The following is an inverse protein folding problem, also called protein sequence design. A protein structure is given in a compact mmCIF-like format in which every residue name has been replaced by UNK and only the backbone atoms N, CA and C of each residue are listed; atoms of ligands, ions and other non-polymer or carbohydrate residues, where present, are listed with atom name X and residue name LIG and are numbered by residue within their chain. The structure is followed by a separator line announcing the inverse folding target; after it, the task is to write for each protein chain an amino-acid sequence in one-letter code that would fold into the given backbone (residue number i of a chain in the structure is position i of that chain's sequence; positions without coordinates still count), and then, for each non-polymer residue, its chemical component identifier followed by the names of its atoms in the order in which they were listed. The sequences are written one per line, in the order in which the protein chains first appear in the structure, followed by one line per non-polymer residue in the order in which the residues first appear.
data_IF_541165750822
#
_entry.id   IF_541165750822
#
_cell.length_a   1.000
_cell.length_b   1.000
_cell.length_c   1.000
_cell.angle_alpha   90.00
_cell.angle_beta   90.00
_cell.angle_gamma   90.00
#
_symmetry.space_group_name_H-M   'P 1'
#
loop_
_entity.id
_entity.type
_entity.pdbx_description
1 polymer ?
#
# COMPACT_ATOMS: atom_id res chain seq x y z
N UNK A 1 10.00 -6.21 5.38
CA UNK A 1 9.83 -7.43 3.81
C UNK A 1 11.30 -8.28 4.00
N UNK A 2 12.05 -7.44 3.85
CA UNK A 2 14.07 -7.93 4.16
C UNK A 2 13.82 -9.27 4.41
N UNK A 3 14.01 -9.22 5.42
CA UNK A 3 14.36 -11.15 6.10
C UNK A 3 13.06 -12.41 5.81
N UNK A 4 11.91 -11.79 5.54
CA UNK A 4 11.05 -12.45 5.86
C UNK A 4 11.30 -14.27 4.79
N UNK A 5 11.78 -14.31 4.00
CA UNK A 5 11.87 -15.07 3.17
C UNK A 5 12.79 -16.31 3.88
N UNK A 6 13.55 -15.89 4.29
CA UNK A 6 14.35 -16.40 5.05
C UNK A 6 14.08 -17.34 6.28
N UNK A 7 13.60 -15.82 7.17
CA UNK A 7 12.37 -16.38 8.47
C UNK A 7 11.36 -17.53 8.44
N UNK A 8 10.94 -17.33 7.10
CA UNK A 8 9.47 -18.14 6.84
C UNK A 8 10.44 -19.63 6.44
N UNK A 9 11.17 -19.50 5.09
CA UNK A 9 11.97 -20.85 4.82
C UNK A 9 12.52 -21.91 6.44
N UNK A 10 13.24 -21.04 7.42
CA UNK A 10 13.52 -21.58 8.91
C UNK A 10 12.48 -22.09 8.97
N UNK A 11 11.38 -21.03 9.61
CA UNK A 11 10.08 -21.52 10.42
C UNK A 11 9.58 -22.92 9.55
N UNK A 12 9.43 -22.81 8.14
CA UNK A 12 8.65 -24.31 7.81
C UNK A 12 9.56 -25.40 7.37
N UNK A 13 10.84 -25.15 7.91
CA UNK A 13 11.97 -26.36 7.98
C UNK A 13 11.22 -27.97 9.34
N UNK A 14 10.77 -27.31 10.25
CA UNK A 14 10.74 -27.96 11.23
C UNK A 14 9.26 -28.77 10.94
N UNK A 15 9.05 -29.89 11.14
CA UNK A 15 8.53 -30.76 11.31
C UNK A 15 6.70 -30.59 12.02
N UNK A 16 5.95 -30.69 10.62
CA UNK A 16 4.47 -30.10 11.49
C UNK A 16 4.34 -28.79 10.91
N UNK A 17 5.22 -27.90 10.89
CA UNK A 17 4.93 -26.44 10.99
C UNK A 17 4.13 -26.16 9.43
N UNK A 18 4.42 -26.40 8.62
CA UNK A 18 3.64 -25.84 7.57
C UNK A 18 1.90 -26.32 7.05
N UNK A 19 2.05 -27.78 7.97
CA UNK A 19 0.06 -27.27 8.23
C UNK A 19 -0.23 -26.41 9.28
N UNK A 20 0.46 -25.96 10.22
CA UNK A 20 0.01 -25.45 11.44
C UNK A 20 -0.22 -23.86 11.08
N UNK A 21 0.85 -23.53 10.17
CA UNK A 21 1.17 -22.14 9.72
C UNK A 21 0.30 -21.23 8.63
N UNK A 22 -0.71 -20.76 8.77
CA UNK A 22 -1.46 -20.19 7.52
C UNK A 22 -0.87 -19.33 6.76
N UNK A 23 -0.19 -18.37 7.18
CA UNK A 23 1.05 -17.31 6.31
C UNK A 23 1.74 -17.24 6.91
N UNK A 24 2.01 -15.78 6.42
CA UNK A 24 3.33 -14.74 6.87
C UNK A 24 2.90 -13.16 6.99
N UNK A 25 2.80 -12.69 8.22
CA UNK A 25 2.65 -11.49 8.32
C UNK A 25 4.38 -10.31 7.79
N UNK A 26 4.02 -9.58 7.88
CA UNK A 26 5.20 -8.66 7.20
C UNK A 26 4.82 -6.74 7.64
N UNK A 27 5.96 -6.30 7.57
CA UNK A 27 5.70 -4.87 7.71
C UNK A 27 6.60 -4.15 6.49
N UNK A 28 6.54 -2.79 6.51
CA UNK A 28 7.51 -1.96 5.42
C UNK A 28 8.90 -1.56 5.62
N UNK A 29 9.06 -1.12 7.33
CA UNK A 29 10.10 0.32 7.68
C UNK A 29 11.69 -0.20 7.34
N UNK A 30 11.83 -1.46 6.81
CA UNK A 30 13.18 -1.67 6.50
C UNK A 30 13.47 -1.95 4.85
N UNK A 31 12.65 -2.19 3.96
CA UNK A 31 12.77 -2.40 2.65
C UNK A 31 11.24 -2.16 1.82
N UNK A 32 11.00 -1.75 0.73
CA UNK A 32 10.22 -1.59 -0.32
C UNK A 32 10.46 -2.49 -1.58
N UNK A 33 11.30 -3.36 -0.82
CA UNK A 33 11.55 -4.43 -2.07
C UNK A 33 10.09 -5.43 -1.96
N UNK A 34 9.01 -5.58 -2.45
CA UNK A 34 7.62 -6.23 -2.40
C UNK A 34 8.43 -7.42 -3.45
N UNK A 35 9.26 -7.70 -4.36
CA UNK A 35 9.42 -8.99 -5.27
C UNK A 35 9.71 -10.15 -3.74
N UNK A 36 10.36 -9.61 -2.64
CA UNK A 36 10.47 -10.52 -1.79
C UNK A 36 8.98 -11.46 -1.43
N UNK A 37 8.29 -10.90 -1.80
CA UNK A 37 6.52 -11.28 -1.41
C UNK A 37 6.74 -12.42 -2.67
N UNK A 38 6.79 -12.09 -3.80
CA UNK A 38 6.62 -13.41 -5.00
C UNK A 38 7.66 -14.12 -4.45
N UNK A 39 9.02 -13.98 -4.45
CA UNK A 39 9.94 -15.23 -3.82
C UNK A 39 9.27 -16.16 -2.82
N UNK A 40 8.35 -15.66 -1.84
CA UNK A 40 7.84 -16.46 -0.40
C UNK A 40 6.31 -17.19 -1.22
N UNK A 41 5.69 -16.91 -2.09
CA UNK A 41 4.87 -17.19 -2.99
C UNK A 41 5.17 -18.49 -3.81
N UNK A 42 6.41 -18.10 -4.37
CA UNK A 42 6.38 -19.17 -5.71
C UNK A 42 7.26 -20.14 -4.62
N UNK A 43 7.83 -20.13 -3.60
CA UNK A 43 8.08 -21.20 -2.40
C UNK A 43 7.16 -21.98 -1.97
N UNK A 44 6.34 -21.17 -1.22
CA UNK A 44 5.43 -21.54 -0.40
C UNK A 44 3.98 -21.25 -1.15
N UNK A 45 3.12 -21.55 -1.69
CA UNK A 45 1.83 -21.16 -2.76
C UNK A 45 0.66 -20.82 -2.01
N UNK A 46 0.78 -22.18 -0.88
CA UNK A 46 -0.42 -22.27 0.08
C UNK A 46 -0.41 -21.61 0.58
N UNK A 47 0.51 -20.53 1.35
CA UNK A 47 0.42 -19.18 2.28
C UNK A 47 0.61 -18.08 2.25
N UNK A 48 -0.52 -17.40 2.99
CA UNK A 48 -0.78 -16.42 2.69
C UNK A 48 0.06 -15.23 3.27
N UNK A 49 -0.18 -13.83 2.41
CA UNK A 49 0.56 -13.13 2.92
C UNK A 49 -0.18 -11.50 3.46
N UNK A 50 0.02 -10.99 4.35
CA UNK A 50 -0.78 -10.37 4.84
C UNK A 50 0.47 -8.97 5.33
N UNK A 51 0.08 -7.95 4.86
CA UNK A 51 0.51 -6.25 5.25
C UNK A 51 0.48 -6.39 6.17
N UNK A 52 0.46 -6.00 7.72
CA UNK A 52 -0.33 -6.00 9.28
C UNK A 52 0.00 -4.75 10.03
N UNK A 53 1.27 -4.23 9.15
CA UNK A 53 1.71 -2.64 9.84
C UNK A 53 2.82 -1.85 8.64
N UNK A 54 2.08 -0.67 8.95
CA UNK A 54 3.74 0.30 8.59
C UNK A 54 3.54 1.66 8.92
N UNK A 55 4.25 2.37 9.08
CA UNK A 55 3.70 3.98 9.30
C UNK A 55 4.98 4.68 9.01
N UNK A 56 4.61 6.42 8.46
CA UNK A 56 5.82 7.07 8.10
C UNK A 56 6.09 7.40 9.86
N UNK A 57 7.57 6.82 10.20
CA UNK A 57 8.31 7.58 11.44
C UNK A 57 8.81 9.23 11.07
N UNK A 58 8.74 9.76 12.19
CA UNK A 58 8.80 10.98 12.47
C UNK A 58 10.37 11.00 12.81
N UNK A 59 10.78 11.49 12.21
CA UNK A 59 12.78 11.61 12.56
C UNK A 59 12.85 12.44 13.87
N UNK A 60 13.09 11.80 15.16
CA UNK A 60 14.03 12.60 16.26
C UNK A 60 15.21 12.26 15.82
N UNK A 61 15.93 12.87 15.40
CA UNK A 61 17.53 13.46 14.95
C UNK A 61 18.55 11.92 15.46
N UNK A 62 18.17 10.76 15.63
CA UNK A 62 19.17 9.60 15.72
C UNK A 62 18.96 8.42 15.05
N UNK A 63 18.56 8.51 13.95
CA UNK A 63 19.29 7.31 12.85
C UNK A 63 17.60 7.61 11.73
N UNK A 64 17.98 7.70 10.72
CA UNK A 64 18.00 7.65 9.03
C UNK A 64 16.50 7.07 8.69
N UNK A 65 15.45 7.61 9.55
CA UNK A 65 14.07 7.41 9.32
C UNK A 65 13.53 8.30 8.37
N UNK A 66 12.36 7.36 7.72
CA UNK A 66 11.39 7.29 6.45
C UNK A 66 11.11 8.61 6.33
N UNK A 67 11.26 9.79 6.56
CA UNK A 67 11.05 11.61 6.20
C UNK A 67 11.53 12.58 7.20
N UNK A 68 12.38 13.44 6.65
CA UNK A 68 12.14 14.86 7.04
C UNK A 68 11.18 15.90 6.59
N UNK A 69 10.05 15.45 5.23
CA UNK A 69 9.59 16.15 4.99
C UNK A 69 8.79 16.96 6.00
N UNK A 70 8.49 16.14 7.16
CA UNK A 70 7.33 16.76 8.15
C UNK A 70 6.14 16.19 8.31
N UNK A 71 5.14 16.26 8.90
CA UNK A 71 4.14 15.92 9.17
C UNK A 71 3.30 16.23 8.06
N UNK A 72 2.19 15.77 7.50
CA UNK A 72 1.21 16.01 6.11
C UNK A 72 2.32 16.17 4.85
N UNK A 73 3.30 16.04 4.67
CA UNK A 73 4.12 15.72 3.18
C UNK A 73 3.12 14.99 2.50
N UNK A 74 3.30 15.54 1.33
CA UNK A 74 2.62 15.16 0.02
C UNK A 74 3.28 13.79 -0.04
N UNK A 75 4.57 13.27 0.05
CA UNK A 75 5.81 11.99 0.09
C UNK A 75 4.93 11.01 0.69
N UNK A 76 4.03 11.67 2.07
CA UNK A 76 3.51 10.38 2.65
C UNK A 76 2.91 9.73 2.19
N UNK A 77 2.08 10.06 1.36
CA UNK A 77 0.70 9.50 0.62
C UNK A 77 1.40 8.80 -0.20
N UNK A 78 2.33 9.10 -1.18
CA UNK A 78 3.25 8.57 -2.68
C UNK A 78 3.63 7.47 -1.39
N UNK A 79 4.43 7.14 -0.58
CA UNK A 79 4.77 6.09 0.16
C UNK A 79 4.37 5.15 0.24
N UNK A 80 2.57 5.77 0.91
CA UNK A 80 1.28 4.25 1.14
C UNK A 80 1.38 3.76 -0.42
N UNK A 81 0.76 4.38 -0.90
CA UNK A 81 0.34 4.05 -2.41
C UNK A 81 1.10 3.17 -3.16
N UNK A 82 2.49 3.78 -3.19
CA UNK A 82 3.34 3.07 -4.08
C UNK A 82 3.18 1.64 -3.04
N UNK A 83 3.68 1.35 -1.76
CA UNK A 83 4.10 0.25 -1.06
C UNK A 83 2.56 -0.54 -1.39
N UNK A 84 1.00 0.25 -1.28
CA UNK A 84 0.46 -0.70 -1.32
C UNK A 84 -0.30 -1.66 -2.60
N UNK A 85 0.34 -0.65 -3.73
CA UNK A 85 0.68 -1.10 -4.89
C UNK A 85 1.45 -2.17 -5.40
N UNK A 86 2.58 -1.84 -4.95
CA UNK A 86 3.57 -2.83 -5.20
C UNK A 86 3.63 -4.30 -4.54
N UNK A 87 2.85 -4.25 -3.03
CA UNK A 87 2.37 -5.39 -2.21
C UNK A 87 1.27 -5.90 -3.28
N UNK A 88 0.48 -5.56 -3.17
CA UNK A 88 -0.65 -6.42 -3.89
C UNK A 88 0.02 -6.97 -5.73
N UNK A 89 0.51 -6.28 -6.45
CA UNK A 89 1.22 -7.14 -7.38
C UNK A 89 2.17 -7.58 -6.85
N UNK A 90 2.13 -8.13 -5.44
CA UNK A 90 3.34 -9.32 -4.97
C UNK A 90 2.68 -10.26 -4.34
N UNK A 91 1.64 -10.51 -4.55
CA UNK A 91 0.61 -11.27 -3.87
C UNK A 91 0.33 -11.22 -2.51
N UNK A 92 0.67 -10.33 -2.06
CA UNK A 92 -0.40 -9.29 -0.90
C UNK A 92 -2.28 -9.42 -0.84
N UNK A 93 -2.65 -10.13 0.39
CA UNK A 93 -3.77 -10.38 -0.10
C UNK A 93 -4.59 -8.86 1.07
N UNK A 94 -3.90 -8.28 2.06
CA UNK A 94 -4.15 -6.94 2.96
C UNK A 94 -3.69 -6.22 3.36
N UNK A 95 -3.93 -5.15 3.47
CA UNK A 95 -3.12 -3.59 4.21
C UNK A 95 -3.54 -3.49 5.51
N UNK A 96 -3.18 -3.45 6.68
CA UNK A 96 -3.28 -2.59 8.06
C UNK A 96 -2.50 -1.70 7.86
N UNK A 97 -3.19 -0.45 8.34
CA UNK A 97 -2.08 0.75 8.76
C UNK A 97 -1.80 0.40 9.99
N UNK A 98 -0.75 1.30 10.66
CA UNK A 98 -0.40 1.32 12.04
C UNK A 98 -1.91 1.60 13.18
N UNK A 99 -1.50 3.70 13.34
CA UNK A 99 -2.32 4.07 13.96
C UNK A 99 -3.21 4.69 13.30
N UNK A 100 -4.40 4.46 13.82
CA UNK A 100 -5.97 4.85 12.75
C UNK A 100 -5.21 6.38 13.30
N UNK A 101 -5.31 6.98 14.48
CA UNK A 101 -5.31 8.41 15.26
C UNK A 101 -3.93 8.93 16.25
N UNK A 102 -3.21 10.27 15.73
CA UNK A 102 -2.74 10.33 16.83
C UNK A 102 -2.33 12.10 17.12
N UNK A 103 -1.78 12.26 18.17
CA UNK A 103 -1.80 13.94 18.25
C UNK A 103 -1.06 14.67 17.68
N UNK A 104 -1.41 15.96 17.45
CA UNK A 104 -0.27 16.56 17.14
C UNK A 104 1.44 16.20 16.76
N UNK A 105 1.69 15.55 18.11
CA UNK A 105 3.64 15.61 18.11
C UNK A 105 3.16 14.23 17.96
N UNK A 106 2.36 13.48 16.86
CA UNK A 106 2.32 11.79 16.96
C UNK A 106 2.63 10.71 17.76
N UNK A 107 1.63 10.96 18.48
CA UNK A 107 2.04 10.08 20.19
C UNK A 107 0.76 10.36 20.78
N UNK A 108 0.25 9.65 21.94
CA UNK A 108 1.25 9.56 23.25
C UNK A 108 1.69 7.98 22.55
N UNK A 109 3.10 7.88 22.88
CA UNK A 109 4.23 7.13 23.28
C UNK A 109 5.41 6.95 24.12
N UNK A 110 5.26 5.93 24.96
CA UNK A 110 5.51 6.43 26.00
C UNK A 110 7.34 5.77 25.93
N UNK A 111 7.78 5.79 25.23
CA UNK A 111 9.31 5.82 24.56
C UNK A 111 9.83 7.00 23.77
N UNK A 112 8.93 8.00 23.61
CA UNK A 112 9.40 8.85 22.60
C UNK A 112 9.32 8.32 21.09
N UNK A 113 8.62 6.98 20.35
CA UNK A 113 8.56 6.32 19.25
C UNK A 113 7.42 7.40 18.52
N UNK A 114 7.74 8.03 18.44
CA UNK A 114 6.16 9.20 17.71
C UNK A 114 6.18 8.96 16.08
N UNK A 115 5.36 8.80 15.85
CA UNK A 115 4.98 8.33 14.14
C UNK A 115 3.61 9.54 13.82
N UNK A 116 4.10 9.32 12.18
CA UNK A 116 2.58 10.23 11.44
C UNK A 116 1.60 8.85 11.74
N UNK A 117 0.28 9.53 11.98
CA UNK A 117 -0.83 8.10 11.36
C UNK A 117 -1.48 9.34 10.11
N UNK A 118 -2.67 8.69 9.62
CA UNK A 118 -3.41 8.91 8.00
C UNK A 118 -4.51 10.15 8.63
N UNK A 119 -4.41 10.12 10.33
CA UNK A 119 -5.53 10.96 10.96
C UNK A 119 -5.19 11.61 12.24
N UNK A 120 -4.45 13.21 12.08
CA UNK A 120 -4.45 13.28 13.57
C UNK A 120 -5.24 14.65 14.05
N UNK A 121 -5.24 14.28 15.40
CA UNK A 121 -6.23 15.05 16.20
C UNK A 121 -5.22 16.52 16.82
N UNK A 122 -5.30 17.22 16.34
CA UNK A 122 -4.72 18.83 17.28
C UNK A 122 -5.33 19.26 18.53
N UNK A 123 -5.03 18.83 19.93
CA UNK A 123 -5.43 18.94 21.04
C UNK A 123 -5.19 20.57 21.37
N UNK A 124 -4.56 21.34 20.81
CA UNK A 124 -5.29 22.60 21.02
C UNK A 124 -5.73 23.47 20.29
N UNK A 125 -6.04 23.07 18.64
CA UNK A 125 -7.29 23.76 18.71
C UNK A 125 -8.48 22.95 18.39
N UNK A 126 -8.34 21.29 18.66
CA UNK A 126 -9.20 20.65 18.96
C UNK A 126 -10.08 20.25 17.15
N UNK A 127 -8.94 19.92 16.23
CA UNK A 127 -9.53 20.01 14.89
C UNK A 127 -8.64 18.70 14.73
N UNK A 128 -9.34 17.76 13.75
CA UNK A 128 -9.48 16.65 13.59
C UNK A 128 -8.25 17.10 11.61
N UNK A 129 -7.23 16.84 11.52
CA UNK A 129 -6.41 16.74 10.42
C UNK A 129 -5.99 15.29 9.42
N UNK A 130 -6.58 15.37 8.16
CA UNK A 130 -6.35 14.17 7.31
C UNK A 130 -5.38 14.31 6.56
N UNK A 131 -4.10 13.45 7.10
CA UNK A 131 -3.14 13.58 6.40
C UNK A 131 -2.93 13.01 4.43
N UNK A 132 -1.92 13.11 3.74
CA UNK A 132 -2.14 12.49 2.40
C UNK A 132 -2.21 11.36 3.01
N UNK A 133 -1.96 10.28 3.40
CA UNK A 133 -1.90 8.76 3.58
C UNK A 133 -3.31 8.62 3.79
N UNK A 134 -4.21 9.37 4.24
CA UNK A 134 -5.47 9.06 4.47
C UNK A 134 -6.50 9.22 3.41
N UNK A 135 -5.88 9.86 2.37
CA UNK A 135 -6.88 9.77 0.61
C UNK A 135 -5.94 9.02 -0.12
N UNK A 136 -4.84 8.48 0.43
CA UNK A 136 -3.83 7.35 -0.68
C UNK A 136 -4.43 5.96 -0.28
N UNK A 137 -4.61 6.14 1.02
CA UNK A 137 -5.44 4.66 1.74
C UNK A 137 -6.53 4.19 1.27
N UNK A 138 -8.08 5.82 1.25
CA UNK A 138 -8.86 5.71 0.89
C UNK A 138 -8.88 5.38 -0.73
N UNK A 139 -7.95 5.81 -1.99
CA UNK A 139 -7.85 5.23 -3.31
C UNK A 139 -8.07 4.15 -3.27
N UNK A 140 -8.17 2.77 -2.35
CA UNK A 140 -7.71 1.14 -2.43
C UNK A 140 -9.08 0.83 -1.00
N UNK A 141 -9.28 1.37 -0.06
CA UNK A 141 -10.27 0.91 0.87
C UNK A 141 -11.62 1.35 0.86
N UNK A 142 -11.99 2.52 0.17
CA UNK A 142 -13.06 3.16 -0.26
C UNK A 142 -13.43 2.22 -1.94
N UNK A 143 -13.00 1.68 -2.77
CA UNK A 143 -13.32 1.31 -3.87
C UNK A 143 -12.77 -0.42 -4.21
N UNK A 144 -12.16 -0.85 -3.65
CA UNK A 144 -11.88 -2.59 -3.37
C UNK A 144 -12.33 -3.29 -2.45
N UNK A 145 -13.62 -3.92 -2.41
CA UNK A 145 -14.13 -4.78 -1.87
C UNK A 145 -13.63 -6.11 -0.88
N UNK A 146 -13.97 -6.66 0.47
CA UNK A 146 -13.68 -7.92 0.83
C UNK A 146 -13.93 -8.45 -0.09
N UNK A 147 -13.33 -9.92 -0.96
CA UNK A 147 -13.21 -10.57 -1.67
C UNK A 147 -13.24 -10.23 -3.11
N UNK A 148 -12.51 -9.39 -3.65
CA UNK A 148 -11.93 -8.69 -4.86
C UNK A 148 -11.03 -9.39 -5.30
N UNK A 149 -10.77 -9.58 -6.61
CA UNK A 149 -9.33 -10.84 -6.78
C UNK A 149 -8.54 -9.81 -7.63
N UNK A 150 -7.22 -9.35 -7.61
CA UNK A 150 -6.42 -8.92 -8.11
C UNK A 150 -5.70 -9.54 -9.40
N UNK A 151 -6.25 -8.73 -10.19
CA UNK A 151 -6.05 -9.14 -11.79
C UNK A 151 -5.32 -8.75 -12.59
N UNK A 152 -4.64 -9.04 -13.81
CA UNK A 152 -3.32 -8.63 -14.74
C UNK A 152 -3.59 -6.80 -14.92
N UNK A 153 -2.77 -6.19 -14.15
CA UNK A 153 -2.69 -4.93 -14.66
C UNK A 153 -0.91 -4.84 -14.82
N UNK A 154 -0.96 -4.80 -16.56
CA UNK A 154 0.73 -4.12 -17.32
C UNK A 154 0.70 -2.60 -17.06
N UNK A 155 1.95 -2.43 -16.98
CA UNK A 155 1.90 -0.83 -17.63
C UNK A 155 3.33 -1.00 -18.77
N UNK A 156 3.65 0.15 -19.60
CA UNK A 156 4.31 -0.09 -20.29
C UNK A 156 5.07 1.57 -20.18
N UNK A 157 4.75 2.06 -19.53
CA UNK A 157 5.03 3.55 -19.07
C UNK A 157 6.68 3.63 -18.11
N UNK A 158 7.06 4.78 -18.24
CA UNK A 158 8.12 5.18 -17.70
C UNK A 158 7.91 4.24 -15.37
N UNK A 159 9.62 4.50 -15.32
CA UNK A 159 9.88 4.34 -13.71
C UNK A 159 9.03 5.50 -13.53
N UNK A 160 8.11 5.20 -11.93
CA UNK A 160 7.37 6.42 -11.35
C UNK A 160 6.06 6.35 -11.62
N UNK A 161 5.69 5.45 -12.58
CA UNK A 161 4.37 4.97 -13.02
C UNK A 161 4.03 3.60 -11.79
N UNK A 162 2.77 3.95 -10.74
CA UNK A 162 2.45 2.37 -10.63
C UNK A 162 1.06 2.32 -10.60
N UNK A 163 0.90 0.94 -11.14
CA UNK A 163 -0.80 0.63 -11.25
C UNK A 163 -1.34 -0.67 -10.45
N UNK A 164 -2.14 -1.22 -10.04
CA UNK A 164 -2.62 -2.26 -9.53
C UNK A 164 -4.20 -2.58 -9.98
N UNK A 165 -5.08 -3.71 -10.52
CA UNK A 165 -5.89 -3.69 -10.63
C UNK A 165 -6.73 -5.02 -9.75
N UNK A 166 -7.75 -4.62 -9.62
CA UNK A 166 -8.83 -5.57 -9.32
C UNK A 166 -10.28 -5.85 -9.48
N UNK A 167 -10.64 -6.71 -9.33
CA UNK A 167 -11.98 -7.33 -9.75
C UNK A 167 -12.80 -7.21 -8.67
N UNK A 168 -14.19 -6.56 -8.86
CA UNK A 168 -14.94 -7.02 -7.29
C UNK A 168 -15.88 -7.94 -7.58
N UNK A 169 -16.13 -8.56 -6.55
CA UNK A 169 -17.23 -9.66 -6.44
C UNK A 169 -18.81 -8.89 -7.36
N UNK A 170 -18.96 -7.79 -7.64
CA UNK A 170 -20.08 -6.93 -8.08
C UNK A 170 -19.82 -7.45 -9.72
N UNK A 171 -18.39 -7.34 -10.20
CA UNK A 171 -17.97 -7.72 -11.28
C UNK A 171 -17.36 -6.20 -11.67
N UNK A 172 -17.43 -5.41 -10.95
CA UNK A 172 -16.61 -3.92 -11.15
C UNK A 172 -15.28 -4.43 -11.08
N UNK A 173 -14.18 -3.42 -12.56
CA UNK A 173 -12.93 -3.15 -12.46
C UNK A 173 -12.59 -2.07 -11.75
N UNK A 174 -11.76 -2.18 -11.09
CA UNK A 174 -11.12 -1.46 -10.34
C UNK A 174 -9.31 -1.26 -10.35
N UNK A 175 -9.10 -0.08 -11.16
CA UNK A 175 -7.84 0.12 -11.45
C UNK A 175 -7.21 1.69 -10.87
N UNK A 176 -6.12 1.33 -9.74
CA UNK A 176 -5.66 2.65 -8.87
C UNK A 176 -4.22 2.93 -9.71
N UNK A 177 -4.26 4.13 -10.21
CA UNK A 177 -2.80 4.42 -10.75
C UNK A 177 -2.55 5.82 -9.94
N UNK A 178 -0.87 5.40 -9.89
CA UNK A 178 -0.06 6.69 -8.76
C UNK A 178 0.90 7.35 -9.89
N UNK A 179 1.06 8.35 -9.84
CA UNK A 179 2.14 9.24 -10.64
C UNK A 179 2.80 10.42 -9.83
N UNK A 180 4.35 9.20 -9.57
CA UNK A 180 5.41 10.06 -8.94
C UNK A 180 6.06 11.05 -9.71
N UNK A 181 5.95 11.56 -10.99
CA UNK A 181 6.94 11.89 -11.57
C UNK A 181 6.31 13.42 -11.85
N UNK A 182 7.35 14.10 -11.81
CA UNK A 182 7.26 15.64 -11.81
C UNK A 182 6.62 16.45 -13.22
N UNK A 183 5.78 15.74 -13.44
CA UNK A 183 5.06 15.81 -15.29
C UNK A 183 3.84 14.58 -14.84
N UNK A 184 3.01 15.33 -15.86
CA UNK A 184 1.15 14.61 -15.69
C UNK A 184 1.43 13.56 -17.27
N UNK A 185 0.86 12.60 -17.20
CA UNK A 185 1.41 11.40 -17.64
C UNK A 185 -0.60 11.41 -18.18
N UNK A 186 -0.11 10.79 -19.86
CA UNK A 186 -1.29 10.99 -21.01
C UNK A 186 -0.94 9.42 -20.81
N UNK A 187 -2.31 8.52 -20.59
CA UNK A 187 -2.43 6.85 -20.81
C UNK A 187 -3.92 7.00 -21.58
N UNK A 188 -3.76 5.42 -21.74
CA UNK A 188 -4.68 4.75 -22.35
C UNK A 188 -5.20 3.96 -21.61
N UNK A 189 -6.54 3.76 -20.57
CA UNK A 189 -6.60 2.90 -19.78
C UNK A 189 -7.24 1.57 -20.95
N UNK A 190 -6.74 0.46 -20.88
CA UNK A 190 -7.72 -0.11 -21.42
C UNK A 190 -8.09 -1.61 -20.92
N UNK A 191 -9.36 -1.61 -20.85
CA UNK A 191 -10.22 -2.66 -19.61
C UNK A 191 -10.95 -3.93 -21.10
N UNK A 192 -10.76 -5.22 -21.15
CA UNK A 192 -10.88 -5.79 -22.04
C UNK A 192 -11.24 -5.70 -23.41
N UNK A 193 -10.06 -5.09 -23.81
CA UNK A 193 -9.97 -4.38 -25.49
C UNK A 193 -10.95 -3.20 -25.58
N UNK A 194 -11.59 -2.28 -24.26
CA UNK A 194 -11.93 -1.36 -24.21
C UNK A 194 -11.03 -0.06 -23.61
N UNK A 195 -10.33 0.99 -24.57
CA UNK A 195 -10.23 1.81 -24.04
C UNK A 195 -10.32 3.43 -24.02
N UNK A 196 -9.85 3.81 -22.95
CA UNK A 196 -10.72 5.08 -22.93
C UNK A 196 -8.93 5.83 -22.70
N UNK A 197 -8.77 7.26 -23.54
CA UNK A 197 -7.48 7.94 -23.15
C UNK A 197 -8.19 9.09 -21.91
N UNK A 198 -6.88 8.88 -20.98
CA UNK A 198 -6.89 10.08 -19.72
C UNK A 198 -5.77 10.68 -19.68
N UNK A 199 -5.55 11.49 -18.26
CA UNK A 199 -4.22 11.84 -18.02
C UNK A 199 -4.23 11.67 -16.44
N UNK A 200 -3.42 11.75 -15.51
CA UNK A 200 -3.19 12.07 -14.18
C UNK A 200 -1.61 12.58 -14.00
N UNK A 201 -2.41 13.93 -13.10
CA UNK A 201 -1.41 14.89 -13.08
C UNK A 201 0.02 14.64 -12.15
N UNK A 202 0.89 14.96 -12.40
CA UNK A 202 2.02 14.90 -11.41
C UNK A 202 1.62 15.08 -9.85
N UNK A 203 2.32 14.12 -9.42
CA UNK A 203 2.53 13.63 -7.87
C UNK A 203 1.17 13.42 -7.69
N UNK A 204 0.07 12.59 -8.09
CA UNK A 204 -1.09 12.47 -7.91
C UNK A 204 -0.87 10.73 -8.06
N UNK A 205 -2.91 10.39 -7.39
CA UNK A 205 -2.87 9.02 -7.31
C UNK A 205 -4.71 9.28 -7.45
N UNK A 206 -5.09 7.93 -8.76
CA UNK A 206 -6.20 8.03 -9.16
C UNK A 206 -6.54 6.47 -9.33
N UNK A 207 -8.33 6.81 -9.39
CA UNK A 207 -9.16 5.90 -9.32
C UNK A 207 -10.19 5.35 -10.00
N UNK A 208 -10.06 4.43 -11.43
CA UNK A 208 -10.81 4.43 -12.27
C UNK A 208 -11.59 2.96 -12.39
N UNK A 209 -13.00 3.38 -12.15
CA UNK A 209 -13.91 2.46 -11.94
C UNK A 209 -14.59 2.19 -13.24
N UNK A 210 -14.05 0.76 -13.79
CA UNK A 210 -15.02 0.09 -14.84
C UNK A 210 -16.18 -0.68 -14.52
N UNK A 211 -17.36 0.21 -14.73
CA UNK A 211 -18.73 -0.53 -14.63
C UNK A 211 -18.84 -2.08 -15.29
N UNK A 212 -19.01 -2.83 -14.46
CA UNK A 212 -19.75 -4.15 -15.12
C UNK A 212 -20.94 -3.82 -16.27
N UNK A 213 -20.85 -4.15 -17.54
CA UNK A 213 -21.99 -3.76 -18.51
C UNK A 213 -23.11 -4.70 -18.43
N UNK A 214 -23.30 -5.67 -17.68
CA UNK A 214 -24.54 -6.75 -17.28
C UNK A 214 -25.44 -6.02 -16.46
N UNK A 215 -26.10 -4.99 -17.53
CA UNK A 215 -27.31 -4.55 -17.47
C UNK A 215 -28.13 -4.34 -18.50
#
# INVERSE_FOLDING_TARGET
RDLMFRRLNESMAYPGAREKVWGAAFHWYVSDKSEILTMVHEKFPEKHLLFTEGCVELVNNSGGTSSKAGIGAWKHGEIYGRNIIKDFNNYNEAWIDWNLLLNEIGGPNYVGNYCEAPVMYDRNTKEIMYNSSYYYIGHFSRYIEPGAVRICCRNDVDKGLYSVSFKNPNGDIVTVVQNELNRKQRLALVVDGQGTNTEIPAHSITTFITKNSQE
#
